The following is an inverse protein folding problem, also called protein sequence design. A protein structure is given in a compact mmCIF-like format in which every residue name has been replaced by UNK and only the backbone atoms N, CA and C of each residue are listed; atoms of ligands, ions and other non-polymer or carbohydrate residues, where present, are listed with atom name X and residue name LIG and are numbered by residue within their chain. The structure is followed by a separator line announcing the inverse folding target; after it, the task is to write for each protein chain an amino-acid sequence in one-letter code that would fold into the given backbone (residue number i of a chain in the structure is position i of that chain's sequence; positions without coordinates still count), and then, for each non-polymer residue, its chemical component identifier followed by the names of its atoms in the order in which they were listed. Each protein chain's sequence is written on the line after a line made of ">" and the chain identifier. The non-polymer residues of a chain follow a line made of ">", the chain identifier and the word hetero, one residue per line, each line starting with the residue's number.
data_IF_434074211451
#
_entry.id   IF_434074211451
#
_cell.length_a   1.000
_cell.length_b   1.000
_cell.length_c   1.000
_cell.angle_alpha   90.00
_cell.angle_beta   90.00
_cell.angle_gamma   90.00
#
_symmetry.space_group_name_H-M   'P 1'
#
loop_
_entity.id
_entity.type
_entity.pdbx_description
1 polymer ?
#
# COMPACT_ATOMS: atom_id res chain seq x y z
N UNK A 1 10.09 -9.25 7.56
CA UNK A 1 9.47 -7.88 7.21
C UNK A 1 8.59 -7.68 6.29
N UNK A 2 6.94 -6.78 6.08
CA UNK A 2 6.49 -6.03 5.35
C UNK A 2 6.20 -4.96 5.32
N UNK A 3 6.68 -3.64 4.67
CA UNK A 3 6.40 -2.36 4.39
C UNK A 3 5.12 -2.73 3.92
N UNK A 4 4.15 -2.01 4.31
CA UNK A 4 2.60 -2.11 3.92
C UNK A 4 1.76 -0.63 3.93
N UNK A 5 2.55 0.52 3.01
CA UNK A 5 1.56 1.95 3.00
C UNK A 5 0.37 1.74 2.55
N UNK A 6 -0.87 2.65 3.17
CA UNK A 6 -1.90 2.67 2.74
C UNK A 6 -2.21 4.35 2.17
N UNK A 7 -3.51 4.08 0.91
CA UNK A 7 -3.70 4.90 0.64
C UNK A 7 -5.35 5.02 0.72
N UNK A 8 -5.92 6.24 1.14
CA UNK A 8 -7.90 6.66 1.60
C UNK A 8 -7.28 7.41 2.76
N UNK A 9 -8.48 8.43 2.67
CA UNK A 9 -8.84 8.57 3.84
C UNK A 9 -9.59 8.04 4.51
N UNK A 10 -9.80 8.31 5.75
CA UNK A 10 -10.82 7.85 6.96
C UNK A 10 -12.36 7.41 6.09
N UNK A 11 -12.94 8.00 5.39
CA UNK A 11 -14.28 7.90 4.83
C UNK A 11 -13.81 6.94 3.90
N UNK A 12 -12.72 6.90 3.06
CA UNK A 12 -12.37 5.64 1.69
C UNK A 12 -12.14 4.61 2.41
N UNK A 13 -11.44 4.57 3.94
CA UNK A 13 -11.19 3.12 4.65
C UNK A 13 -12.26 2.89 5.15
N UNK A 14 -13.29 3.35 5.69
CA UNK A 14 -14.69 3.01 6.13
C UNK A 14 -15.51 2.40 5.13
N UNK A 15 -15.47 2.85 3.79
CA UNK A 15 -15.59 2.21 2.83
C UNK A 15 -15.40 0.99 2.76
N UNK A 16 -14.40 0.05 3.10
CA UNK A 16 -13.39 -0.94 2.41
C UNK A 16 -12.78 -0.59 1.39
N UNK A 17 -12.54 1.07 1.02
CA UNK A 17 -12.23 1.11 -0.36
C UNK A 17 -10.22 1.54 -0.51
N UNK A 18 -9.72 1.37 0.70
CA UNK A 18 -8.33 1.38 0.87
C UNK A 18 -7.33 0.47 0.15
N UNK A 19 -6.18 0.89 -0.24
CA UNK A 19 -5.36 0.30 -1.02
C UNK A 19 -3.76 -0.09 -0.48
N UNK A 20 -3.03 -1.00 -0.76
CA UNK A 20 -1.72 -0.89 -0.25
C UNK A 20 -0.80 -0.91 -1.08
N UNK A 21 0.28 -0.46 -0.98
CA UNK A 21 1.91 -0.63 -1.70
C UNK A 21 2.14 -1.34 -1.11
N UNK A 22 3.02 -2.20 -1.47
CA UNK A 22 3.51 -3.17 -0.64
C UNK A 22 5.25 -3.85 -0.85
N UNK A 23 6.38 -3.58 0.11
CA UNK A 23 7.33 -3.74 0.12
C UNK A 23 7.88 -4.98 0.96
N UNK A 24 9.45 -6.16 0.69
CA UNK A 24 9.80 -6.56 1.47
C UNK A 24 10.14 -8.30 0.59
N UNK A 25 10.36 -8.90 1.30
CA UNK A 25 10.50 -10.56 1.14
C UNK A 25 9.54 -10.90 0.24
N UNK A 26 9.28 -11.27 -1.13
CA UNK A 26 8.42 -11.73 -1.95
C UNK A 26 7.67 -13.05 -1.35
N UNK A 27 8.12 -13.79 -0.87
CA UNK A 27 7.49 -15.24 0.20
C UNK A 27 6.92 -14.07 1.19
N UNK A 28 6.81 -13.75 1.80
CA UNK A 28 6.24 -13.13 2.73
C UNK A 28 5.21 -11.94 2.40
N UNK A 29 4.77 -11.08 1.15
CA UNK A 29 4.04 -11.09 0.46
C UNK A 29 3.17 -11.72 0.49
N UNK A 30 3.23 -12.90 -0.46
CA UNK A 30 2.26 -13.37 -1.17
C UNK A 30 1.51 -14.33 -0.12
N UNK A 31 1.74 -15.12 0.54
CA UNK A 31 1.17 -15.34 2.23
C UNK A 31 0.37 -14.39 2.95
N UNK A 32 0.81 -13.01 2.91
CA UNK A 32 0.28 -12.01 3.61
C UNK A 32 -1.07 -11.31 3.11
N UNK A 33 -1.12 -11.40 1.13
CA UNK A 33 -1.71 -11.00 -0.04
C UNK A 33 -3.28 -11.05 0.38
N UNK A 34 -3.79 -12.28 0.71
CA UNK A 34 -5.24 -12.35 0.82
C UNK A 34 -5.64 -11.79 2.36
N UNK A 35 -4.66 -11.74 2.97
CA UNK A 35 -5.61 -10.89 4.10
C UNK A 35 -5.26 -9.23 3.77
N UNK A 36 -4.45 -8.96 2.89
CA UNK A 36 -4.41 -7.37 2.57
C UNK A 36 -5.28 -7.19 1.69
N UNK A 37 -5.76 -7.88 0.58
CA UNK A 37 -6.35 -7.84 -0.21
C UNK A 37 -7.99 -7.82 0.23
N UNK A 38 -8.40 -8.49 1.50
CA UNK A 38 -9.64 -8.46 2.22
C UNK A 38 -9.81 -7.10 3.03
N UNK A 39 -8.77 -6.09 3.41
CA UNK A 39 -9.01 -5.20 3.92
C UNK A 39 -9.41 -4.23 3.43
N UNK A 40 -9.18 -3.83 2.02
CA UNK A 40 -9.29 -3.13 0.86
C UNK A 40 -9.94 -3.59 -0.68
N UNK A 41 -9.56 -2.27 -1.67
CA UNK A 41 -9.53 -2.87 -3.15
C UNK A 41 -8.42 -3.80 -3.56
N UNK A 42 -7.57 -3.89 -2.70
CA UNK A 42 -6.37 -5.15 -2.94
C UNK A 42 -4.84 -3.95 -2.57
N UNK A 43 -3.91 -5.41 -2.51
CA UNK A 43 -2.32 -4.63 -2.33
C UNK A 43 -1.05 -4.42 -3.78
N UNK A 44 -0.08 -3.72 -4.06
CA UNK A 44 0.46 -3.55 -4.89
C UNK A 44 1.69 -4.01 -4.49
N UNK A 45 2.46 -5.34 -4.77
CA UNK A 45 3.50 -5.37 -4.84
C UNK A 45 4.96 -4.23 -5.74
N UNK A 46 5.44 -3.97 -4.73
CA UNK A 46 6.64 -3.35 -5.44
C UNK A 46 7.92 -2.78 -5.60
N UNK A 47 8.49 -4.36 -4.65
CA UNK A 47 9.96 -4.80 -5.16
C UNK A 47 10.17 -5.43 -3.28
N UNK A 48 11.50 -5.65 -3.03
CA UNK A 48 12.09 -5.81 -1.82
C UNK A 48 12.25 -4.05 -0.75
N UNK A 49 12.66 -4.57 0.72
CA UNK A 49 13.10 -3.48 1.26
C UNK A 49 12.08 -2.51 1.42
N UNK A 50 12.68 -0.99 1.58
CA UNK A 50 11.80 -0.02 1.96
C UNK A 50 11.07 1.12 0.91
N UNK A 51 11.28 -0.06 -0.46
CA UNK A 51 10.55 0.63 -1.44
C UNK A 51 9.11 1.34 -1.91
N UNK A 52 8.15 0.42 -1.12
CA UNK A 52 7.03 1.14 -0.94
C UNK A 52 6.82 2.50 -0.18
N UNK A 53 7.75 2.73 0.76
CA UNK A 53 7.74 3.98 1.40
C UNK A 53 8.14 5.15 0.32
N UNK A 54 9.22 4.93 -0.10
CA UNK A 54 9.54 5.57 -1.50
C UNK A 54 8.39 6.08 -2.36
N UNK A 55 7.61 5.12 -2.69
CA UNK A 55 6.48 4.93 -3.61
C UNK A 55 5.48 5.70 -3.18
N UNK A 56 5.33 5.91 -1.48
CA UNK A 56 4.37 6.45 -0.73
C UNK A 56 4.61 8.19 -1.12
N UNK A 57 6.03 8.21 -0.48
CA UNK A 57 6.21 9.63 -0.44
C UNK A 57 6.04 10.30 -1.83
N UNK A 58 6.96 9.80 -2.41
CA UNK A 58 6.39 10.39 -3.95
C UNK A 58 4.72 10.47 -4.45
N UNK A 59 4.04 9.55 -4.23
CA UNK A 59 2.53 9.55 -4.03
C UNK A 59 2.09 10.63 -3.79
N UNK A 60 2.45 11.15 -2.91
CA UNK A 60 1.95 11.56 -1.87
C UNK A 60 2.74 13.17 -2.01
N UNK A 61 4.11 13.57 -2.69
CA UNK A 61 3.87 14.65 -3.23
C UNK A 61 3.56 15.10 -4.31
N UNK A 62 3.33 13.99 -5.47
CA UNK A 62 2.44 14.04 -6.69
C UNK A 62 1.13 14.87 -5.91
N UNK A 63 0.64 14.48 -5.46
CA UNK A 63 -0.75 14.57 -4.86
C UNK A 63 -0.85 16.16 -4.16
N UNK A 64 0.24 16.72 -3.51
CA UNK A 64 0.22 17.82 -2.74
C UNK A 64 0.34 18.72 -4.30
N UNK A 65 1.42 18.40 -5.27
CA UNK A 65 1.56 19.46 -6.41
C UNK A 65 -0.08 19.42 -7.31
N UNK A 66 -0.88 18.35 -7.45
CA UNK A 66 -1.97 18.22 -8.15
C UNK A 66 -2.97 18.63 -7.66
N UNK A 67 -3.10 19.22 -6.67
CA UNK A 67 -4.46 19.60 -5.96
C UNK A 67 -4.12 20.61 -5.31
#
# INVERSE_FOLDING_TARGET
>A
YLAAPVSGNAKVIKAGKLTFVVSGPQPAYEVARPYLDMMGVGSSYVGEGELSRIVKICHNVMLGVVT
#
